data_IF_717554645078
#
_entry.id   IF_717554645078
#
_cell.length_a   1.000
_cell.length_b   1.000
_cell.length_c   1.000
_cell.angle_alpha   90.00
_cell.angle_beta   90.00
_cell.angle_gamma   90.00
#
_symmetry.space_group_name_H-M   'P 1'
#
loop_
_entity.id
_entity.type
_entity.pdbx_description
1 polymer ?
#
# COMPACT_ATOMS: atom_id res chain seq x y z
N UNK A 1 31.20 9.46 -5.79
CA UNK A 1 30.00 9.36 -6.89
C UNK A 1 28.99 9.47 -6.21
N UNK A 2 28.28 9.28 -5.20
CA UNK A 2 26.74 9.60 -4.20
C UNK A 2 26.57 11.29 -4.49
N UNK A 3 27.25 12.13 -4.03
CA UNK A 3 27.10 13.28 -4.11
C UNK A 3 26.79 14.17 -5.76
N UNK A 4 27.88 13.65 -6.65
CA UNK A 4 27.29 14.10 -7.76
C UNK A 4 26.24 13.50 -8.44
N UNK A 5 26.04 12.13 -8.22
CA UNK A 5 24.33 11.49 -8.49
C UNK A 5 23.20 12.63 -7.70
N UNK A 6 23.80 12.78 -6.66
CA UNK A 6 22.33 14.15 -5.57
C UNK A 6 22.65 15.20 -6.38
N UNK A 7 23.47 15.61 -6.98
CA UNK A 7 23.38 17.12 -7.49
C UNK A 7 22.82 17.18 -8.82
N UNK A 8 23.54 15.67 -10.01
CA UNK A 8 22.97 16.15 -11.36
C UNK A 8 20.98 16.01 -10.99
N UNK A 9 20.88 14.39 -9.64
CA UNK A 9 19.39 14.29 -9.96
C UNK A 9 18.72 15.78 -9.34
N UNK A 10 19.14 16.85 -8.53
CA UNK A 10 18.83 18.29 -7.98
C UNK A 10 18.52 18.94 -9.05
N UNK A 11 19.68 18.73 -10.17
CA UNK A 11 19.18 20.08 -11.25
C UNK A 11 18.60 19.73 -12.05
N UNK A 12 18.25 17.79 -12.43
CA UNK A 12 17.42 17.60 -13.54
C UNK A 12 15.66 17.93 -12.83
N UNK A 13 15.76 17.88 -11.14
CA UNK A 13 14.22 18.39 -10.73
C UNK A 13 14.23 19.40 -11.01
N UNK A 14 15.15 20.40 -10.55
CA UNK A 14 14.54 21.75 -10.40
C UNK A 14 14.48 22.13 -11.85
N UNK A 15 15.41 22.07 -13.17
CA UNK A 15 15.60 22.81 -14.40
C UNK A 15 14.28 22.27 -14.60
N UNK A 16 13.57 20.70 -14.30
CA UNK A 16 12.35 20.76 -14.77
C UNK A 16 10.93 20.79 -14.33
N UNK A 17 11.37 21.61 -13.12
CA UNK A 17 9.97 22.18 -12.41
C UNK A 17 8.92 22.88 -12.97
N UNK A 18 9.32 24.08 -13.86
CA UNK A 18 8.08 24.79 -14.52
C UNK A 18 7.67 23.45 -15.52
N UNK A 19 8.43 23.20 -16.55
CA UNK A 19 7.64 22.58 -17.36
C UNK A 19 6.46 20.92 -16.41
N UNK A 20 6.77 20.50 -15.45
CA UNK A 20 6.31 19.59 -14.43
C UNK A 20 4.92 20.21 -13.96
N UNK A 21 5.45 21.28 -13.52
CA UNK A 21 4.03 22.19 -13.24
C UNK A 21 3.15 22.94 -14.12
N UNK A 22 3.56 23.46 -15.25
CA UNK A 22 2.54 23.54 -16.34
C UNK A 22 2.00 22.08 -17.06
N UNK A 23 2.39 21.05 -17.19
CA UNK A 23 1.62 19.82 -17.57
C UNK A 23 0.79 19.26 -16.34
N UNK A 24 1.01 19.34 -14.69
CA UNK A 24 0.25 19.24 -13.71
C UNK A 24 -0.97 20.10 -14.10
N UNK A 25 -0.79 21.43 -14.38
CA UNK A 25 -1.59 22.83 -14.58
C UNK A 25 -2.70 21.88 -15.58
N UNK A 26 -2.25 21.50 -16.69
CA UNK A 26 -2.70 21.38 -17.97
C UNK A 26 -3.46 20.66 -17.76
N UNK A 27 -2.84 19.37 -17.21
CA UNK A 27 -3.80 18.20 -16.60
C UNK A 27 -5.21 18.17 -16.28
N UNK A 28 -4.68 19.09 -14.63
CA UNK A 28 -6.02 19.72 -14.14
C UNK A 28 -6.88 20.07 -14.36
N UNK A 29 -6.88 21.35 -15.79
CA UNK A 29 -7.93 21.66 -16.73
C UNK A 29 -8.63 21.23 -17.39
N UNK A 30 -7.78 19.72 -17.80
CA UNK A 30 -8.63 18.76 -18.62
C UNK A 30 -8.96 17.99 -17.86
N UNK A 31 -9.69 17.62 -16.58
CA UNK A 31 -9.87 17.27 -15.51
C UNK A 31 -9.50 15.86 -15.86
N UNK A 32 -7.96 15.78 -16.03
CA UNK A 32 -6.92 14.43 -16.18
C UNK A 32 -5.98 14.71 -14.74
N UNK A 33 -6.04 15.42 -13.92
CA UNK A 33 -5.33 15.24 -13.19
C UNK A 33 -5.06 13.93 -12.54
N UNK A 34 -3.52 13.73 -12.18
CA UNK A 34 -2.60 12.16 -11.93
C UNK A 34 -2.96 11.74 -10.90
N UNK A 35 -3.70 10.23 -10.82
CA UNK A 35 -3.41 9.61 -9.43
C UNK A 35 -2.28 8.80 -9.59
N UNK A 36 -1.93 9.08 -8.07
CA UNK A 36 -0.90 7.76 -7.57
C UNK A 36 -1.18 6.88 -6.49
N UNK A 37 -0.75 5.36 -6.29
CA UNK A 37 -0.92 4.59 -5.56
C UNK A 37 0.28 4.52 -5.45
N UNK A 38 0.28 4.93 -4.22
CA UNK A 38 2.14 4.59 -2.73
C UNK A 38 1.33 3.19 -1.78
N UNK A 39 2.53 2.71 -2.53
CA UNK A 39 2.75 1.26 -1.77
C UNK A 39 3.74 1.04 -0.52
N UNK A 40 3.55 0.50 0.86
CA UNK A 40 3.94 0.63 1.62
C UNK A 40 4.11 -0.73 2.51
N UNK A 41 5.23 -1.68 2.92
CA UNK A 41 5.77 -2.64 3.23
C UNK A 41 5.58 -2.59 5.04
N UNK A 42 6.45 -2.06 5.65
CA UNK A 42 6.41 -2.13 7.03
C UNK A 42 6.61 -0.79 7.15
N UNK A 43 6.24 -0.13 8.28
CA UNK A 43 6.51 1.21 9.39
C UNK A 43 6.67 0.80 10.58
N UNK A 44 8.00 0.72 11.39
CA UNK A 44 8.53 0.23 12.56
C UNK A 44 9.85 1.05 12.97
N UNK A 45 10.34 1.46 14.03
CA UNK A 45 11.56 2.30 14.49
C UNK A 45 12.55 0.88 15.08
N UNK A 46 12.61 -0.72 15.43
CA UNK A 46 12.80 -1.45 16.12
C UNK A 46 13.57 -2.13 15.13
N UNK A 47 13.24 -2.14 13.45
CA UNK A 47 14.56 -3.00 12.88
C UNK A 47 14.16 -2.90 11.17
N UNK A 48 15.54 -1.76 11.14
CA UNK A 48 15.68 -0.76 9.72
C UNK A 48 15.93 -2.40 8.71
N UNK A 49 15.08 -2.07 7.72
CA UNK A 49 14.97 -2.54 6.60
C UNK A 49 15.20 -1.74 4.96
N UNK A 50 15.43 -2.76 3.96
CA UNK A 50 15.20 -2.12 2.59
C UNK A 50 13.80 -1.61 2.38
N UNK A 51 12.68 -2.21 3.13
CA UNK A 51 11.10 -1.83 3.10
C UNK A 51 10.51 -1.69 4.06
N UNK A 52 11.22 -1.16 5.26
CA UNK A 52 11.00 -0.30 6.31
C UNK A 52 11.42 1.23 6.47
N UNK A 53 9.50 1.91 6.71
CA UNK A 53 9.94 2.91 7.13
C UNK A 53 9.71 3.63 8.34
N UNK A 54 10.61 4.73 8.57
CA UNK A 54 10.44 4.97 10.26
C UNK A 54 9.13 6.13 10.54
N UNK A 55 8.68 5.42 11.23
CA UNK A 55 7.21 6.37 12.25
C UNK A 55 7.49 8.00 11.73
N UNK A 56 8.50 8.26 12.44
CA UNK A 56 8.44 9.84 11.98
C UNK A 56 8.42 9.94 10.39
N UNK A 57 9.19 9.17 9.48
CA UNK A 57 9.30 9.60 8.05
C UNK A 57 7.98 9.60 7.45
N UNK A 58 7.39 8.45 7.64
CA UNK A 58 6.10 8.19 7.63
C UNK A 58 4.84 9.08 7.79
N UNK A 59 5.12 9.28 9.50
CA UNK A 59 3.88 10.44 9.79
C UNK A 59 4.10 11.74 8.68
N UNK A 60 5.33 12.20 8.92
CA UNK A 60 6.16 13.46 8.03
C UNK A 60 5.62 13.28 6.67
N UNK A 61 5.20 12.25 6.18
CA UNK A 61 5.11 11.67 4.94
C UNK A 61 3.39 12.02 4.46
N UNK A 62 2.86 11.58 5.69
CA UNK A 62 0.98 11.55 5.56
C UNK A 62 0.94 13.07 5.90
N UNK A 63 1.51 13.58 6.41
CA UNK A 63 1.12 15.45 7.13
C UNK A 63 1.31 16.29 5.60
N UNK A 64 2.43 15.59 4.61
CA UNK A 64 2.94 16.46 3.25
C UNK A 64 1.79 16.10 2.31
N UNK A 65 1.73 14.52 2.27
CA UNK A 65 -0.11 14.06 1.32
C UNK A 65 -1.23 15.00 1.64
N UNK A 66 -1.59 14.84 2.84
CA UNK A 66 -2.66 15.47 3.25
C UNK A 66 -2.79 16.62 2.93
N UNK A 67 -1.67 17.44 3.03
CA UNK A 67 -1.92 19.32 2.37
C UNK A 67 -1.54 19.17 1.01
N UNK A 68 -1.22 18.21 0.31
CA UNK A 68 -0.64 18.20 -1.35
C UNK A 68 -1.75 17.82 -1.93
N UNK A 69 -3.21 17.09 -1.57
CA UNK A 69 -2.98 15.91 -2.48
C UNK A 69 -4.23 15.69 -2.29
N UNK A 70 -5.14 14.88 -3.13
CA UNK A 70 -6.81 14.64 -2.34
C UNK A 70 -5.98 12.50 -1.90
N UNK A 71 -6.21 12.60 -0.58
CA UNK A 71 -6.36 11.09 -0.23
C UNK A 71 -7.61 10.14 -0.80
N UNK A 72 -7.72 9.17 -1.15
CA UNK A 72 -8.84 8.39 -2.34
C UNK A 72 -8.70 7.38 -1.69
N UNK A 73 -9.50 6.35 -1.42
CA UNK A 73 -10.22 5.40 -1.65
C UNK A 73 -9.04 4.14 -2.87
N UNK A 74 -9.06 2.88 -2.93
CA UNK A 74 -8.22 2.54 -4.52
C UNK A 74 -10.18 2.20 -5.20
N UNK A 75 -11.02 2.23 -4.37
CA UNK A 75 -12.45 2.15 -4.77
C UNK A 75 -12.36 3.12 -5.61
N UNK A 76 -12.50 4.76 -5.26
CA UNK A 76 -12.58 5.75 -5.69
C UNK A 76 -11.17 6.21 -6.96
N UNK A 77 -10.19 5.31 -6.81
CA UNK A 77 -9.79 6.05 -7.74
C UNK A 77 -9.81 4.91 -9.27
N UNK A 78 -10.32 3.67 -8.84
CA UNK A 78 -11.02 2.87 -9.75
C UNK A 78 -12.17 3.92 -10.20
N UNK A 79 -13.01 4.40 -9.57
CA UNK A 79 -13.96 4.71 -10.59
C UNK A 79 -13.85 6.54 -11.35
N UNK A 80 -12.64 7.09 -10.59
CA UNK A 80 -12.18 7.90 -11.84
C UNK A 80 -11.34 7.75 -12.85
N UNK A 81 -10.27 6.57 -12.68
CA UNK A 81 -9.93 6.17 -13.87
C UNK A 81 -11.22 5.39 -14.85
N UNK A 82 -11.64 4.85 -14.86
CA UNK A 82 -12.59 4.15 -15.23
C UNK A 82 -13.54 5.24 -16.20
N UNK A 83 -13.77 6.65 -15.65
CA UNK A 83 -14.94 7.46 -16.17
C UNK A 83 -13.83 8.58 -16.89
N UNK A 84 -12.57 8.16 -16.50
CA UNK A 84 -11.21 9.41 -17.17
C UNK A 84 -11.39 10.54 -16.72
N UNK A 85 -11.66 10.63 -15.55
CA UNK A 85 -12.43 12.46 -14.84
C UNK A 85 -11.71 12.03 -13.69
N UNK A 86 -10.35 13.11 -13.34
CA UNK A 86 -10.12 13.52 -11.70
C UNK A 86 -9.65 15.17 -11.96
N UNK A 87 -10.57 15.67 -10.98
CA UNK A 87 -10.14 16.90 -10.95
C UNK A 87 -8.81 17.77 -10.62
N UNK A 88 -8.18 16.82 -9.39
CA UNK A 88 -7.03 17.21 -8.35
C UNK A 88 -6.24 16.42 -8.13
N UNK A 89 -5.05 16.45 -8.15
CA UNK A 89 -4.02 15.41 -8.37
C UNK A 89 -4.30 14.27 -6.66
N UNK A 90 -4.52 13.24 -7.29
CA UNK A 90 -4.84 12.14 -5.96
C UNK A 90 -4.00 11.13 -5.62
N UNK A 91 -4.15 10.74 -4.44
CA UNK A 91 -3.09 9.64 -3.53
C UNK A 91 -4.30 8.58 -3.39
N UNK A 92 -3.63 6.94 -3.32
CA UNK A 92 -4.17 5.63 -2.88
C UNK A 92 -3.51 5.45 -2.48
N UNK A 93 -3.39 5.17 -0.59
CA UNK A 93 -2.42 4.74 0.16
C UNK A 93 -2.57 3.37 0.52
N UNK A 94 -1.68 2.26 -0.08
CA UNK A 94 -1.98 0.95 0.17
C UNK A 94 -0.84 0.09 0.81
N UNK A 95 -1.06 -0.94 1.85
CA UNK A 95 -0.02 -1.62 2.37
C UNK A 95 0.03 -3.51 1.97
N UNK A 96 1.06 -3.85 1.57
CA UNK A 96 1.31 -5.23 1.27
C UNK A 96 1.79 -6.26 2.55
N UNK A 97 2.24 -7.12 2.29
CA UNK A 97 2.40 -8.34 2.86
C UNK A 97 1.73 -8.84 4.09
N UNK A 98 1.37 -8.01 5.44
CA UNK A 98 0.68 -8.53 6.28
C UNK A 98 0.99 -8.14 7.43
N UNK A 99 2.28 -7.27 7.80
CA UNK A 99 3.20 -7.23 8.86
C UNK A 99 2.42 -6.47 9.99
N UNK A 100 2.62 -7.16 11.32
CA UNK A 100 1.93 -6.82 12.74
C UNK A 100 2.61 -5.29 13.12
N UNK A 101 3.22 -5.02 12.48
CA UNK A 101 3.60 -3.52 12.98
C UNK A 101 2.75 -2.44 12.31
N UNK A 102 2.42 -2.81 11.26
CA UNK A 102 1.59 -1.72 10.34
C UNK A 102 0.20 -1.51 11.54
N UNK A 103 -0.31 -2.33 12.38
CA UNK A 103 -1.50 -2.32 12.73
C UNK A 103 -1.06 -1.92 14.23
N UNK A 104 0.31 -1.91 14.16
CA UNK A 104 0.40 -1.00 15.50
C UNK A 104 0.83 0.52 15.55
N UNK A 105 1.48 0.87 14.54
CA UNK A 105 2.28 1.89 14.46
C UNK A 105 1.21 3.13 13.01
N UNK A 106 1.36 2.20 11.71
CA UNK A 106 0.82 2.96 10.69
C UNK A 106 -0.63 3.24 10.49
N UNK A 107 -0.96 1.78 10.56
CA UNK A 107 -2.54 2.22 10.21
C UNK A 107 -3.81 2.61 11.20
N UNK A 108 -3.32 2.38 12.32
CA UNK A 108 -4.23 3.36 13.63
C UNK A 108 -3.96 5.02 13.56
N UNK A 109 -2.91 5.76 12.64
CA UNK A 109 -2.67 7.02 12.31
C UNK A 109 -3.36 7.49 11.48
N UNK A 110 -3.77 6.42 10.52
CA UNK A 110 -3.87 6.92 9.08
C UNK A 110 -6.20 6.48 9.63
N UNK A 111 -6.18 5.69 10.62
CA UNK A 111 -7.85 5.36 10.90
C UNK A 111 -8.28 6.86 11.97
N UNK A 112 -7.10 7.02 12.23
CA UNK A 112 -7.49 8.62 13.68
C UNK A 112 -7.30 9.60 12.95
N UNK A 113 -6.74 9.76 11.49
CA UNK A 113 -6.73 11.02 10.70
C UNK A 113 -8.12 10.52 9.30
N UNK A 114 -8.97 9.98 9.52
CA UNK A 114 -10.06 8.91 8.54
C UNK A 114 -9.33 8.86 6.74
N UNK A 115 -7.74 8.56 6.88
CA UNK A 115 -7.45 8.55 5.51
C UNK A 115 -8.05 6.97 4.84
N UNK A 116 -8.42 6.92 3.94
CA UNK A 116 -8.49 5.66 2.94
C UNK A 116 -7.57 5.21 2.65
N UNK A 117 -7.05 3.77 3.23
CA UNK A 117 -6.26 2.88 3.06
C UNK A 117 -6.60 1.41 2.83
N UNK A 118 -6.07 0.86 2.02
CA UNK A 118 -6.03 -0.31 1.32
C UNK A 118 -4.98 -0.78 2.20
N UNK A 119 -4.92 -2.31 3.16
CA UNK A 119 -4.25 -3.29 3.33
C UNK A 119 -4.18 -4.22 2.46
N UNK A 120 -3.79 -5.15 1.92
CA UNK A 120 -3.30 -6.18 1.49
C UNK A 120 -2.64 -7.12 2.08
N UNK A 121 -2.76 -8.31 2.47
CA UNK A 121 -2.58 -9.16 3.61
C UNK A 121 -2.71 -11.01 2.98
N UNK A 122 -1.18 -11.27 3.54
CA UNK A 122 -1.32 -12.63 2.13
C UNK A 122 -2.01 -13.88 3.81
N UNK A 123 -3.26 -14.35 2.89
CA UNK A 123 -4.25 -15.33 3.74
C UNK A 123 -3.26 -16.18 4.65
N UNK A 124 -2.72 -17.73 4.17
CA UNK A 124 -2.29 -18.60 4.88
C UNK A 124 -1.21 -17.59 6.05
N UNK A 125 -0.72 -16.70 5.64
CA UNK A 125 -0.01 -16.11 6.90
C UNK A 125 -0.65 -15.50 8.16
N UNK A 126 -1.52 -14.68 7.46
CA UNK A 126 -2.64 -13.89 8.72
C UNK A 126 -3.30 -15.23 9.66
N UNK A 127 -3.75 -16.21 8.76
CA UNK A 127 -4.76 -17.29 9.57
C UNK A 127 -3.50 -18.33 10.62
N UNK A 128 -2.90 -18.39 9.69
CA UNK A 128 -1.92 -19.45 10.77
C UNK A 128 -0.91 -18.77 11.80
N UNK A 129 -0.46 -17.68 11.62
CA UNK A 129 0.47 -17.10 12.28
C UNK A 129 2.08 -17.17 11.91
N UNK A 130 2.44 -17.49 10.51
CA UNK A 130 3.51 -17.91 10.21
C UNK A 130 3.97 -16.94 9.12
N UNK A 131 5.54 -16.54 9.95
CA UNK A 131 6.58 -15.56 9.13
C UNK A 131 6.63 -15.76 7.93
N UNK A 132 6.97 -14.45 7.27
CA UNK A 132 6.76 -15.15 6.01
C UNK A 132 8.18 -15.59 5.42
N UNK A 133 8.17 -16.22 4.49
CA UNK A 133 9.35 -17.49 3.76
C UNK A 133 10.62 -16.61 3.60
N UNK A 134 10.52 -15.14 3.32
CA UNK A 134 11.92 -14.53 2.65
C UNK A 134 12.41 -13.95 4.07
N UNK A 135 11.80 -13.79 5.23
CA UNK A 135 11.92 -12.99 6.59
C UNK A 135 13.10 -14.16 7.06
N UNK A 136 12.40 -15.22 7.57
CA UNK A 136 12.93 -16.43 7.64
C UNK A 136 14.21 -16.44 7.11
N UNK A 137 14.34 -16.65 6.06
CA UNK A 137 15.33 -16.74 4.85
C UNK A 137 16.80 -15.73 4.93
N UNK A 138 15.89 -14.89 5.59
CA UNK A 138 17.15 -13.89 5.89
C UNK A 138 17.52 -14.10 7.57
N UNK A 139 16.96 -14.78 8.37
CA UNK A 139 16.93 -14.61 9.60
C UNK A 139 16.73 -13.60 10.53
N UNK A 140 15.79 -13.20 9.78
CA UNK A 140 14.73 -11.84 10.93
C UNK A 140 13.05 -11.82 10.13
N UNK A 141 13.03 -13.17 10.95
CA UNK A 141 11.51 -13.41 11.11
C UNK A 141 10.26 -12.23 11.83
N UNK A 142 9.68 -11.73 11.20
CA UNK A 142 8.98 -11.08 11.46
C UNK A 142 7.18 -11.57 11.80
N UNK A 143 6.48 -11.28 12.65
CA UNK A 143 4.79 -11.43 12.95
C UNK A 143 4.40 -10.85 11.17
N UNK A 144 3.54 -11.92 11.00
CA UNK A 144 2.31 -11.02 10.66
C UNK A 144 1.34 -10.73 11.54
N UNK A 145 0.31 -10.12 10.89
CA UNK A 145 -0.78 -9.76 11.97
C UNK A 145 -2.37 -10.85 12.30
N UNK A 146 -2.34 -10.56 13.00
CA UNK A 146 -3.90 -11.23 13.72
C UNK A 146 -5.35 -11.52 12.58
N UNK A 147 -6.10 -12.41 12.60
CA UNK A 147 -7.25 -12.24 12.17
C UNK A 147 -7.99 -11.24 13.00
N UNK A 148 -7.35 -11.38 14.46
CA UNK A 148 -8.39 -10.12 15.58
C UNK A 148 -8.57 -8.56 14.49
N UNK A 149 -6.63 -8.72 15.09
CA UNK A 149 -6.13 -7.09 14.49
C UNK A 149 -6.36 -6.39 13.04
N UNK A 150 -6.91 -7.80 12.28
CA UNK A 150 -7.59 -7.31 11.02
C UNK A 150 -8.78 -6.69 11.49
N UNK A 151 -9.71 -7.55 12.15
CA UNK A 151 -11.04 -7.27 12.49
C UNK A 151 -11.02 -5.55 12.95
N UNK A 152 -10.52 -5.88 14.06
CA UNK A 152 -10.16 -4.49 14.82
C UNK A 152 -10.53 -3.18 13.75
N UNK A 153 -9.56 -3.09 12.80
CA UNK A 153 -8.72 -2.28 12.23
C UNK A 153 -9.72 -2.21 11.02
N UNK A 154 -10.22 -2.99 10.19
CA UNK A 154 -11.46 -3.54 9.41
C UNK A 154 -12.24 -2.48 9.47
N UNK A 155 -12.83 -1.39 8.63
CA UNK A 155 -13.66 0.07 8.72
C UNK A 155 -14.02 0.47 7.63
N UNK A 156 -14.48 1.74 7.47
CA UNK A 156 -14.98 2.41 6.91
C UNK A 156 -13.19 3.25 5.64
N UNK A 157 -12.58 3.39 6.92
CA UNK A 157 -11.59 3.75 6.23
C UNK A 157 -10.19 2.78 6.01
N UNK A 158 -10.01 1.99 6.47
CA UNK A 158 -9.16 0.01 6.08
C UNK A 158 -9.98 -0.57 5.79
N UNK A 159 -9.65 -1.04 4.51
CA UNK A 159 -10.21 -1.78 3.43
C UNK A 159 -8.92 -2.96 3.56
N UNK A 160 -9.47 -4.49 3.59
CA UNK A 160 -8.15 -5.54 3.67
C UNK A 160 -8.73 -6.11 2.12
N UNK A 161 -7.66 -6.10 1.56
CA UNK A 161 -7.53 -7.28 0.00
C UNK A 161 -6.46 -8.38 0.58
N UNK A 162 -6.89 -9.02 -0.19
CA UNK A 162 -5.70 -10.74 -0.72
C UNK A 162 -4.98 -9.98 -1.07
N UNK A 163 -3.52 -10.34 -0.47
CA UNK A 163 -1.44 -10.66 -1.12
C UNK A 163 -1.57 -11.98 -1.81
N UNK A 164 -2.40 -12.81 -1.94
CA UNK A 164 -2.13 -14.12 -2.24
C UNK A 164 -2.32 -15.10 -1.34
N UNK A 165 -2.49 -16.75 -1.30
CA UNK A 165 -2.31 -17.51 -0.31
C UNK A 165 -1.38 -17.57 0.93
N UNK A 166 -0.05 -17.63 0.18
CA UNK A 166 1.31 -18.10 -0.07
C UNK A 166 2.38 -16.71 0.08
N UNK A 167 2.29 -16.21 -0.74
CA UNK A 167 3.22 -14.94 -1.41
C UNK A 167 4.02 -15.38 -1.99
N UNK A 168 3.46 -16.08 -3.18
CA UNK A 168 4.55 -17.09 -4.07
C UNK A 168 4.54 -16.00 -5.31
N UNK A 169 5.75 -16.44 -5.71
CA UNK A 169 5.74 -15.95 -7.64
C UNK A 169 4.52 -16.19 -7.94
N UNK A 170 3.54 -15.42 -8.69
CA UNK A 170 2.59 -15.95 -9.30
C UNK A 170 3.11 -15.76 -10.92
N UNK A 171 4.07 -14.98 -11.64
CA UNK A 171 4.70 -14.62 -12.69
C UNK A 171 5.69 -16.04 -12.46
N UNK A 172 6.09 -16.76 -11.76
CA UNK A 172 6.55 -18.51 -12.24
C UNK A 172 5.86 -19.13 -12.68
N UNK A 173 4.70 -18.99 -11.82
CA UNK A 173 3.24 -20.11 -11.72
C UNK A 173 2.78 -20.25 -12.85
N UNK A 174 2.85 -21.66 -13.48
CA UNK A 174 2.17 -21.95 -14.94
C UNK A 174 0.91 -22.43 -14.62
N UNK A 175 0.44 -23.20 -13.18
CA UNK A 175 -0.89 -23.93 -13.25
C UNK A 175 -1.88 -23.21 -12.93
N UNK A 176 -3.29 -23.64 -13.58
CA UNK A 176 -3.87 -22.83 -13.12
C UNK A 176 -4.68 -22.90 -12.31
N UNK A 177 -4.85 -24.34 -11.71
CA UNK A 177 -4.98 -24.18 -10.32
C UNK A 177 -4.54 -24.07 -9.39
N UNK A 178 -2.86 -23.94 -9.33
CA UNK A 178 -2.36 -22.78 -8.53
C UNK A 178 -2.72 -21.56 -8.52
N UNK A 179 -2.73 -20.65 -9.46
CA UNK A 179 -2.96 -19.36 -9.52
C UNK A 179 -4.43 -18.97 -9.25
N UNK A 180 -6.06 -20.05 -9.50
CA UNK A 180 -6.89 -19.91 -8.97
C UNK A 180 -7.08 -20.19 -6.96
N UNK A 181 -6.34 -20.91 -6.37
CA UNK A 181 -5.97 -21.38 -5.39
C UNK A 181 -5.11 -19.92 -4.56
N UNK A 182 -4.02 -19.85 -5.40
CA UNK A 182 -3.23 -18.18 -4.66
C UNK A 182 -4.44 -17.04 -4.71
N UNK A 183 -5.20 -16.76 -5.67
CA UNK A 183 -6.06 -15.69 -6.13
C UNK A 183 -7.05 -15.25 -5.48
N UNK A 184 -8.25 -17.26 -6.14
CA UNK A 184 -9.95 -16.82 -5.76
C UNK A 184 -9.84 -17.24 -4.57
N UNK A 185 -9.24 -18.67 -4.45
CA UNK A 185 -9.91 -19.31 -3.22
C UNK A 185 -8.94 -18.49 -1.41
N UNK A 186 -8.38 -17.96 -1.96
CA UNK A 186 -7.22 -17.24 -0.58
C UNK A 186 -8.42 -16.13 -0.51
N UNK A 187 -8.79 -15.67 -1.29
CA UNK A 187 -10.04 -14.16 -1.02
C UNK A 187 -11.07 -14.42 -0.90
N UNK A 188 -11.64 -15.70 -1.08
CA UNK A 188 -12.42 -16.53 -0.37
C UNK A 188 -12.63 -16.57 0.83
N UNK A 189 -11.50 -16.91 1.36
CA UNK A 189 -11.15 -17.74 2.38
C UNK A 189 -10.66 -16.67 3.71
N UNK A 190 -10.35 -15.35 2.85
CA UNK A 190 -9.93 -14.23 3.90
C UNK A 190 -11.59 -13.69 4.16
N UNK A 191 -12.47 -13.32 3.31
CA UNK A 191 -13.43 -12.81 2.77
C UNK A 191 -14.40 -13.72 4.33
N UNK A 192 -14.24 -15.00 4.20
CA UNK A 192 -15.10 -16.03 5.13
C UNK A 192 -14.56 -15.65 6.72
N UNK A 193 -13.30 -15.92 6.90
CA UNK A 193 -12.46 -15.53 7.99
C UNK A 193 -12.69 -13.91 8.47
N UNK A 194 -12.46 -12.87 7.68
CA UNK A 194 -12.99 -11.58 8.13
C UNK A 194 -14.26 -11.36 8.24
N UNK A 195 -15.98 -12.06 8.31
CA UNK A 195 -16.95 -11.98 7.75
C UNK A 195 -17.45 -10.46 7.05
N UNK A 196 -16.26 -10.21 6.40
CA UNK A 196 -16.67 -8.64 5.45
C UNK A 196 -16.18 -8.64 3.96
N UNK A 197 -16.90 -8.32 2.94
CA UNK A 197 -16.31 -8.63 1.70
C UNK A 197 -14.62 -8.21 1.85
N UNK A 198 -14.08 -8.95 0.65
CA UNK A 198 -12.89 -8.52 0.08
C UNK A 198 -12.53 -8.48 -1.41
N UNK A 199 -12.45 -7.16 -1.73
CA UNK A 199 -12.46 -6.62 -3.15
C UNK A 199 -11.23 -6.77 -3.92
N UNK A 200 -10.19 -6.78 -3.37
CA UNK A 200 -8.95 -6.65 -4.34
C UNK A 200 -8.12 -7.79 -3.75
#
# INVERSE_FOLDING_TARGET
MQALRSSLLSAYYYGSLPLRWWLRRRAVRRRMAPIAVLFYHRVADDRPGPWTMSCRDFARQIDWLERNFELVSLEETQRRLRNGQNDRPAVAITFDDGYADNCRYALPLLAQRRIPTTYFVTTQHILHGQPFPHDVARGAPLKPNTLSQLRELAGSTIEIGAHTRTHCDLGATRSPHKLYDEVVAAGEELQSALGRAVRY
#
